data_IF_871658603412
#
_entry.id   IF_871658603412
#
_cell.length_a   1.000
_cell.length_b   1.000
_cell.length_c   1.000
_cell.angle_alpha   90.00
_cell.angle_beta   90.00
_cell.angle_gamma   90.00
#
_symmetry.space_group_name_H-M   'P 1'
#
loop_
_entity.id
_entity.type
_entity.pdbx_description
1 polymer ?
#
# COMPACT_ATOMS: atom_id res chain seq x y z
N UNK A 1 -31.26 -21.41 18.94
CA UNK A 1 -31.31 -20.04 18.01
C UNK A 1 -31.18 -18.97 18.66
N UNK A 2 -29.94 -18.07 18.80
CA UNK A 2 -29.40 -17.32 19.31
C UNK A 2 -29.67 -16.04 18.70
N UNK A 3 -30.72 -15.27 18.91
CA UNK A 3 -30.33 -13.66 18.09
C UNK A 3 -29.30 -13.11 18.49
N UNK A 4 -28.97 -12.05 17.00
CA UNK A 4 -27.58 -12.00 16.61
C UNK A 4 -27.72 -10.58 17.34
N UNK A 5 -26.59 -9.48 17.51
CA UNK A 5 -26.89 -8.26 18.83
C UNK A 5 -27.19 -7.45 17.86
N UNK A 6 -28.73 -6.82 18.64
CA UNK A 6 -29.59 -5.75 17.55
C UNK A 6 -29.11 -4.60 18.18
N UNK A 7 -28.41 -4.11 16.48
CA UNK A 7 -27.90 -2.64 16.51
C UNK A 7 -28.88 -1.76 17.30
N UNK A 8 -28.21 -1.07 18.67
CA UNK A 8 -28.75 -0.47 19.30
C UNK A 8 -28.77 0.91 18.82
N UNK A 9 -30.08 1.42 18.37
CA UNK A 9 -30.17 3.04 17.74
C UNK A 9 -29.52 4.05 18.19
N UNK A 10 -29.11 4.47 19.51
CA UNK A 10 -28.70 5.69 19.83
C UNK A 10 -27.20 5.24 19.72
N UNK A 11 -26.47 4.52 19.15
CA UNK A 11 -24.99 4.70 18.43
C UNK A 11 -25.02 5.39 17.76
N UNK A 12 -23.84 6.72 18.28
CA UNK A 12 -23.60 7.60 16.94
C UNK A 12 -23.31 6.66 15.97
N UNK A 13 -23.55 6.85 14.43
CA UNK A 13 -23.18 6.50 13.72
C UNK A 13 -21.66 7.35 12.99
N UNK A 14 -20.39 6.62 13.72
CA UNK A 14 -19.10 7.24 13.98
C UNK A 14 -18.83 7.90 12.39
N UNK A 15 -19.47 9.19 12.19
CA UNK A 15 -19.27 9.86 11.20
C UNK A 15 -17.97 9.71 10.40
N UNK A 16 -18.32 9.08 9.32
CA UNK A 16 -17.12 8.38 8.78
C UNK A 16 -16.29 9.30 8.33
N UNK A 17 -15.29 9.41 9.71
CA UNK A 17 -13.77 10.35 8.92
C UNK A 17 -12.88 10.54 8.39
N UNK A 18 -12.99 10.61 7.35
CA UNK A 18 -11.86 10.35 6.16
C UNK A 18 -10.80 11.03 6.94
N UNK A 19 -9.51 10.31 6.67
CA UNK A 19 -7.98 10.58 7.05
C UNK A 19 -7.31 10.78 5.63
N UNK A 20 -6.62 11.47 5.48
CA UNK A 20 -5.30 11.96 4.24
C UNK A 20 -3.86 10.57 4.93
N UNK A 21 -3.81 9.89 4.05
CA UNK A 21 -2.73 8.81 3.79
C UNK A 21 -1.66 9.55 3.29
N UNK A 22 -0.81 10.13 4.78
CA UNK A 22 0.52 10.47 4.41
C UNK A 22 1.98 9.79 4.36
N UNK A 23 1.27 8.74 4.63
CA UNK A 23 2.77 7.97 4.69
C UNK A 23 2.62 6.23 4.88
N UNK A 24 3.43 5.61 4.51
CA UNK A 24 3.16 3.87 4.32
C UNK A 24 5.24 3.51 4.66
N UNK A 25 4.82 2.37 5.63
CA UNK A 25 6.62 1.37 5.58
C UNK A 25 5.86 0.01 6.11
N UNK A 26 6.60 -0.76 4.75
CA UNK A 26 6.98 -2.04 4.90
C UNK A 26 7.48 -2.82 5.58
N UNK A 27 7.54 -3.89 6.63
CA UNK A 27 8.42 -5.05 6.79
C UNK A 27 8.11 -6.41 6.47
N UNK A 28 8.71 -6.86 5.29
CA UNK A 28 8.82 -8.43 5.22
C UNK A 28 9.39 -9.38 6.53
N UNK A 29 8.25 -10.08 6.45
CA UNK A 29 7.91 -11.35 7.46
C UNK A 29 8.31 -12.86 6.90
N UNK A 30 8.24 -13.51 7.74
CA UNK A 30 8.90 -15.28 7.09
C UNK A 30 7.64 -15.62 6.10
N UNK A 31 6.44 -15.42 6.57
CA UNK A 31 5.47 -15.96 5.96
C UNK A 31 4.30 -14.95 5.71
N UNK A 32 4.92 -13.81 6.08
CA UNK A 32 4.08 -12.25 5.36
C UNK A 32 4.60 -11.01 5.07
N UNK A 33 3.55 -9.85 5.22
CA UNK A 33 4.28 -8.66 5.37
C UNK A 33 3.74 -7.62 6.47
N UNK A 34 4.06 -6.94 7.37
CA UNK A 34 3.44 -6.01 8.32
C UNK A 34 3.75 -4.86 7.56
N UNK A 35 2.56 -4.52 7.29
CA UNK A 35 2.25 -2.95 6.59
C UNK A 35 1.97 -2.19 7.31
N UNK A 36 2.87 -0.64 7.67
CA UNK A 36 2.47 0.37 8.45
C UNK A 36 1.90 1.68 7.92
N UNK A 37 0.52 1.95 8.01
CA UNK A 37 -0.31 3.38 7.51
C UNK A 37 -0.50 4.39 8.40
N UNK A 38 -0.01 5.68 7.70
CA UNK A 38 -0.03 6.96 8.91
C UNK A 38 -1.06 7.18 7.91
N UNK A 39 -1.86 8.45 8.75
CA UNK A 39 -2.86 9.61 8.21
C UNK A 39 -2.92 10.42 9.35
N UNK A 40 -3.47 11.34 8.26
CA UNK A 40 -3.74 12.94 9.37
C UNK A 40 -5.46 13.39 8.93
N UNK A 41 -6.15 13.57 9.74
CA UNK A 41 -7.19 14.76 9.58
C UNK A 41 -7.31 16.04 8.67
N UNK A 42 -6.20 16.41 8.81
CA UNK A 42 -6.15 17.92 8.29
C UNK A 42 -4.45 18.20 7.53
N UNK A 43 -4.54 19.36 7.31
CA UNK A 43 -2.64 19.80 7.16
C UNK A 43 -2.39 20.53 8.31
N UNK A 44 -3.44 21.17 9.12
CA UNK A 44 -3.04 21.51 10.93
C UNK A 44 -2.09 19.99 11.38
N UNK A 45 -2.97 19.37 11.58
CA UNK A 45 -2.70 18.18 12.74
C UNK A 45 -1.32 17.72 11.56
N UNK A 46 -1.03 17.80 10.63
CA UNK A 46 -0.06 17.22 10.23
C UNK A 46 0.65 17.90 10.96
N UNK A 47 1.27 19.28 10.35
CA UNK A 47 2.24 20.25 10.42
C UNK A 47 2.60 20.36 12.04
N UNK A 48 1.32 19.64 13.14
CA UNK A 48 1.63 19.26 14.67
C UNK A 48 1.75 17.99 14.54
N UNK A 49 2.35 17.38 13.89
CA UNK A 49 2.74 15.49 13.81
C UNK A 49 1.67 15.11 14.59
N UNK A 50 0.44 15.22 14.38
CA UNK A 50 -0.84 14.44 14.82
C UNK A 50 -1.02 12.92 13.63
N UNK A 51 -0.06 12.49 13.69
CA UNK A 51 -0.49 10.95 12.93
C UNK A 51 -1.27 9.90 13.59
N UNK A 52 -2.02 9.25 12.87
CA UNK A 52 -2.77 7.67 13.17
C UNK A 52 -1.63 6.87 12.67
N UNK A 53 -1.49 5.79 13.21
CA UNK A 53 -1.16 4.98 12.60
C UNK A 53 -2.02 3.28 12.90
N UNK A 54 -1.53 2.81 11.46
CA UNK A 54 -2.38 1.90 11.04
C UNK A 54 -1.64 0.68 11.21
N UNK A 55 -1.39 -0.20 11.48
CA UNK A 55 -0.23 -1.72 11.40
C UNK A 55 -1.59 -2.72 10.94
N UNK A 56 -1.30 -3.41 9.51
CA UNK A 56 -2.06 -4.18 8.63
C UNK A 56 -0.50 -5.48 8.52
N UNK A 57 -0.98 -6.57 9.24
CA UNK A 57 -0.68 -7.74 9.67
C UNK A 57 -1.02 -8.61 8.72
N UNK A 58 -0.27 -9.45 7.52
CA UNK A 58 -0.46 -9.53 6.61
C UNK A 58 -0.13 -10.95 5.72
N UNK A 59 -0.14 -12.23 5.30
CA UNK A 59 0.12 -13.08 4.71
C UNK A 59 0.06 -12.64 3.21
N UNK A 60 1.39 -13.42 3.08
CA UNK A 60 1.80 -13.00 1.28
C UNK A 60 0.39 -13.26 0.12
N UNK A 61 -0.12 -13.51 0.26
CA UNK A 61 -1.63 -13.75 -0.98
C UNK A 61 -2.42 -12.65 -0.38
N UNK A 62 -2.89 -12.28 0.91
CA UNK A 62 -3.70 -11.24 1.26
C UNK A 62 -2.94 -9.87 0.71
N UNK A 63 -1.52 -9.47 1.03
CA UNK A 63 -0.50 -8.60 0.57
C UNK A 63 -0.69 -8.61 -0.95
N UNK A 64 -0.88 -9.73 -2.18
CA UNK A 64 -1.39 -9.53 -3.45
C UNK A 64 -2.14 -9.02 -3.74
N UNK A 65 -3.49 -9.37 -3.17
CA UNK A 65 -5.12 -9.34 -3.33
C UNK A 65 -5.17 -7.20 -3.22
N UNK A 66 -4.54 -7.48 -1.77
CA UNK A 66 -4.36 -5.74 -1.66
C UNK A 66 -4.16 -5.39 -2.85
N UNK A 67 -3.09 -5.15 -3.11
CA UNK A 67 -1.88 -4.93 -3.95
C UNK A 67 -2.81 -4.80 -5.34
N UNK A 68 -3.23 -5.77 -5.95
CA UNK A 68 -4.31 -5.80 -7.38
C UNK A 68 -5.31 -5.40 -6.57
N UNK A 69 -5.94 -4.84 -5.91
CA UNK A 69 -7.38 -4.40 -5.95
C UNK A 69 -6.69 -2.66 -5.87
N UNK A 70 -5.71 -2.38 -5.16
CA UNK A 70 -5.60 -1.14 -5.31
C UNK A 70 -5.25 -0.46 -6.64
N UNK A 71 -4.25 -1.17 -7.46
CA UNK A 71 -4.35 -1.19 -9.20
C UNK A 71 -5.12 -0.95 -9.96
N UNK A 72 -6.37 -2.25 -9.37
CA UNK A 72 -7.78 -2.31 -10.27
C UNK A 72 -8.51 -0.50 -9.68
N UNK A 73 -8.74 -0.24 -8.73
CA UNK A 73 -9.29 0.66 -8.03
C UNK A 73 -8.97 2.54 -8.84
N UNK A 74 -7.60 2.15 -8.95
CA UNK A 74 -6.77 3.25 -9.21
C UNK A 74 -6.32 3.71 -11.06
N UNK A 75 -7.19 2.49 -11.39
CA UNK A 75 -6.88 2.21 -13.05
C UNK A 75 -5.13 2.12 -13.15
N UNK A 76 -4.65 2.02 -12.33
CA UNK A 76 -2.87 2.18 -12.37
C UNK A 76 -2.32 0.04 -12.69
N UNK A 77 -1.78 0.01 -13.83
CA UNK A 77 -1.33 -1.68 -13.85
C UNK A 77 0.21 -1.42 -12.83
N UNK A 78 0.42 -2.88 -12.58
CA UNK A 78 1.91 -3.20 -12.36
C UNK A 78 2.80 -2.11 -13.39
N UNK A 79 3.59 -1.75 -12.31
CA UNK A 79 4.59 -0.59 -13.09
C UNK A 79 5.84 -2.15 -13.43
N UNK A 80 5.84 -2.17 -14.78
CA UNK A 80 7.10 -3.04 -15.22
C UNK A 80 8.20 -2.39 -15.05
N UNK A 81 9.29 -3.48 -14.65
CA UNK A 81 10.68 -3.48 -13.88
C UNK A 81 11.65 -2.21 -15.31
N UNK A 82 11.83 -1.48 -15.06
CA UNK A 82 12.54 -0.77 -15.76
C UNK A 82 13.47 -1.25 -15.95
N UNK A 83 14.20 -1.96 -17.65
CA UNK A 83 15.62 -2.93 -17.50
C UNK A 83 16.31 -1.81 -17.22
N UNK A 84 17.40 -2.02 -16.42
CA UNK A 84 19.14 -1.35 -16.45
C UNK A 84 19.44 -0.70 -17.74
N UNK A 85 19.58 0.05 -18.69
CA UNK A 85 19.59 0.62 -19.69
C UNK A 85 21.22 0.15 -19.59
N UNK A 86 22.24 -0.12 -18.49
CA UNK A 86 23.21 -0.96 -18.80
C UNK A 86 23.55 -2.45 -18.93
N UNK A 87 22.03 -3.05 -19.35
CA UNK A 87 21.93 -4.01 -20.04
C UNK A 87 21.92 -4.26 -21.32
N UNK A 88 21.17 -2.80 -21.84
CA UNK A 88 21.12 -2.64 -23.25
C UNK A 88 22.71 -2.46 -24.24
N UNK A 89 23.21 -1.81 -23.31
CA UNK A 89 24.86 -0.86 -23.82
C UNK A 89 25.82 -2.14 -24.05
N UNK A 90 25.50 -3.25 -23.13
CA UNK A 90 26.36 -4.04 -23.65
C UNK A 90 25.96 -5.22 -24.66
N UNK A 91 24.85 -4.99 -25.58
CA UNK A 91 24.68 -5.73 -26.32
C UNK A 91 25.49 -5.17 -27.49
N UNK A 92 25.29 -3.61 -27.54
CA UNK A 92 26.21 -2.68 -28.47
C UNK A 92 27.39 -3.33 -28.79
N UNK A 93 28.17 -3.21 -27.89
CA UNK A 93 29.56 -3.47 -27.39
C UNK A 93 30.41 -4.35 -27.95
N UNK A 94 29.51 -5.41 -28.31
CA UNK A 94 30.25 -6.76 -29.38
C UNK A 94 30.26 -7.19 -30.61
N UNK A 95 29.33 -5.98 -30.99
CA UNK A 95 29.51 -5.95 -32.55
C UNK A 95 30.54 -5.71 -33.58
N UNK A 96 31.58 -5.06 -32.44
CA UNK A 96 32.42 -3.67 -33.30
C UNK A 96 34.10 -4.64 -32.93
N UNK A 97 34.06 -6.05 -32.74
CA UNK A 97 35.25 -6.95 -33.09
C UNK A 97 34.92 -8.26 -33.77
N UNK A 98 35.19 -7.58 -35.25
CA UNK A 98 35.25 -8.62 -36.17
C UNK A 98 35.26 -7.82 -37.14
N UNK A 99 36.58 -7.76 -37.36
CA UNK A 99 37.85 -7.56 -38.67
C UNK A 99 39.02 -7.44 -38.19
#
# INVERSE_FOLDING_TARGET
>A
MAAGPRAHPDRPVEAYQFHALVGWTHNAMPNGIHLRIQSTRSNIALENDQLVSHDLVMTRNQALLLAQYLLDVTGQGIPKPRRPIHALLRRFRRADIAD
#
